data_IF_502792303445
#
_entry.id   IF_502792303445
#
_cell.length_a   1.000
_cell.length_b   1.000
_cell.length_c   1.000
_cell.angle_alpha   90.00
_cell.angle_beta   90.00
_cell.angle_gamma   90.00
#
_symmetry.space_group_name_H-M   'P 1'
#
loop_
_entity.id
_entity.type
_entity.pdbx_description
1 polymer ?
#
# COMPACT_ATOMS: atom_id res chain seq x y z
N UNK A 1 13.75 3.32 2.38
CA UNK A 1 14.01 1.90 1.50
C UNK A 1 14.25 2.12 0.13
N UNK A 2 14.27 1.50 -0.99
CA UNK A 2 13.79 1.13 -2.25
C UNK A 2 12.54 0.48 -2.63
N UNK A 3 11.30 1.43 -2.44
CA UNK A 3 10.94 0.17 -3.26
C UNK A 3 10.18 0.61 -4.68
N UNK A 4 9.50 -0.85 -5.44
CA UNK A 4 9.31 -1.04 -6.73
C UNK A 4 7.83 -1.22 -6.86
N UNK A 5 7.07 -0.50 -7.24
CA UNK A 5 5.39 -0.98 -7.59
C UNK A 5 5.09 -1.58 -8.53
N UNK A 6 4.52 -2.44 -8.01
CA UNK A 6 4.04 -3.06 -9.35
C UNK A 6 2.94 -3.29 -9.84
N UNK A 7 1.89 -2.96 -9.29
CA UNK A 7 0.20 -2.57 -9.42
C UNK A 7 -0.35 -1.67 -8.47
N UNK A 8 -1.05 -0.48 -8.53
CA UNK A 8 -1.65 -0.02 -8.05
C UNK A 8 -2.88 -0.18 -8.89
N UNK A 9 -4.18 0.26 -7.74
CA UNK A 9 -5.40 -0.03 -7.78
C UNK A 9 -5.86 0.81 -7.32
N UNK A 10 -7.28 1.79 -7.83
CA UNK A 10 -8.07 2.31 -6.49
C UNK A 10 -9.74 1.87 -6.85
N UNK A 11 -10.66 1.48 -5.95
CA UNK A 11 -11.80 1.52 -5.79
C UNK A 11 -12.34 2.13 -4.88
N UNK A 12 -13.49 2.58 -5.35
CA UNK A 12 -14.09 3.96 -4.29
C UNK A 12 -15.62 2.90 -4.39
N UNK A 13 -16.40 2.61 -3.11
CA UNK A 13 -17.52 2.43 -2.89
C UNK A 13 -18.72 3.22 -2.24
N UNK A 14 -19.47 2.87 -2.46
CA UNK A 14 -21.11 4.20 -1.56
C UNK A 14 -21.03 3.35 -0.27
N UNK A 15 -20.70 2.12 0.38
CA UNK A 15 -20.78 1.20 1.41
C UNK A 15 -19.47 1.56 2.03
N UNK A 16 -18.16 0.81 1.61
CA UNK A 16 -17.23 0.80 1.92
C UNK A 16 -15.82 1.83 2.22
N UNK A 17 -15.87 2.80 1.68
CA UNK A 17 -15.87 4.22 1.00
C UNK A 17 -14.34 3.98 0.14
N UNK A 18 -13.41 4.64 -0.17
CA UNK A 18 -12.29 4.74 -0.58
C UNK A 18 -10.99 3.50 -0.43
N UNK A 19 -11.08 2.46 -1.46
CA UNK A 19 -10.22 1.23 -0.83
C UNK A 19 -8.91 1.22 -2.31
N UNK A 20 -7.79 1.66 -1.68
CA UNK A 20 -6.76 1.27 -2.84
C UNK A 20 -5.95 -0.08 -2.37
N UNK A 21 -5.31 -0.39 -3.77
CA UNK A 21 -4.35 -1.61 -3.53
C UNK A 21 -3.18 -1.21 -4.19
N UNK A 22 -2.09 -1.34 -3.32
CA UNK A 22 -0.44 -1.17 -3.80
C UNK A 22 0.22 -2.89 -3.98
N UNK A 23 0.21 -3.15 -4.90
CA UNK A 23 1.09 -4.03 -5.18
C UNK A 23 3.19 -3.68 -5.22
N UNK A 24 3.88 -3.69 -4.15
CA UNK A 24 5.82 -3.40 -4.67
C UNK A 24 6.04 -4.47 -4.19
N UNK A 25 7.11 -4.65 -4.69
CA UNK A 25 8.42 -4.97 -3.79
C UNK A 25 9.59 -4.31 -3.39
N UNK A 26 10.25 -4.44 -2.18
CA UNK A 26 11.24 -4.12 -1.87
C UNK A 26 12.46 -4.71 -2.22
N UNK A 27 13.61 -3.86 -2.67
CA UNK A 27 15.15 -3.90 -3.53
C UNK A 27 16.09 -4.85 -2.17
N UNK A 28 15.73 -5.93 -2.03
CA UNK A 28 16.69 -6.94 -1.47
C UNK A 28 16.06 -7.79 -1.03
N UNK A 29 14.63 -7.48 -1.51
CA UNK A 29 13.34 -8.76 -0.77
C UNK A 29 13.30 -9.60 -1.96
N UNK A 30 12.99 -10.94 -1.51
CA UNK A 30 12.68 -12.05 -2.70
C UNK A 30 10.78 -11.41 -2.72
N UNK A 31 10.23 -11.12 -1.56
CA UNK A 31 9.06 -11.00 -1.85
C UNK A 31 8.24 -9.77 -1.83
N UNK A 32 6.81 -9.65 -2.30
CA UNK A 32 6.30 -8.75 -2.76
C UNK A 32 5.12 -8.84 -1.93
N UNK A 33 4.77 -7.67 -1.37
CA UNK A 33 3.86 -6.73 -0.50
C UNK A 33 2.74 -6.23 -1.27
N UNK A 34 1.38 -6.46 -0.30
CA UNK A 34 0.12 -5.57 -0.87
C UNK A 34 -0.26 -4.93 0.51
N UNK A 35 -0.06 -3.34 -0.32
CA UNK A 35 -0.59 -2.21 0.92
C UNK A 35 -2.17 -2.21 0.69
N UNK A 36 -2.83 -2.79 1.09
CA UNK A 36 -4.57 -1.79 1.07
C UNK A 36 -4.91 -0.90 1.99
N UNK A 37 -4.78 0.15 1.22
CA UNK A 37 -5.37 1.57 1.83
C UNK A 37 -6.87 1.64 2.09
N UNK A 38 -7.54 2.13 3.02
CA UNK A 38 -9.12 1.68 3.09
C UNK A 38 -9.33 3.52 3.70
N UNK A 39 -10.38 4.01 3.17
CA UNK A 39 -10.59 5.52 3.97
C UNK A 39 -12.00 6.03 3.26
N UNK A 40 -12.84 5.77 4.96
CA UNK A 40 -14.30 6.11 5.21
C UNK A 40 -14.99 7.39 4.63
N UNK A 41 -14.10 8.27 5.09
CA UNK A 41 -14.50 9.90 4.47
C UNK A 41 -13.29 10.39 3.93
N UNK A 42 -11.98 10.18 3.66
CA UNK A 42 -10.72 10.41 2.61
C UNK A 42 -10.53 11.39 4.05
N UNK A 43 -10.51 11.83 4.90
CA UNK A 43 -9.85 12.57 6.17
C UNK A 43 -9.40 11.46 7.28
N UNK A 44 -9.66 9.83 7.06
CA UNK A 44 -8.24 8.99 8.12
C UNK A 44 -8.45 7.75 7.24
N UNK A 45 -7.40 7.83 6.95
CA UNK A 45 -6.81 6.36 6.06
C UNK A 45 -6.36 5.62 7.27
N UNK A 46 -6.94 4.24 7.00
CA UNK A 46 -6.22 3.04 7.71
C UNK A 46 -5.41 2.58 6.52
N UNK A 47 -4.32 1.66 6.70
CA UNK A 47 -3.52 0.61 5.69
C UNK A 47 -3.33 -0.52 6.45
N UNK A 48 -3.63 -1.30 5.51
CA UNK A 48 -2.93 -3.11 5.84
C UNK A 48 -2.53 -3.65 5.33
N UNK A 49 -0.68 -4.23 5.58
CA UNK A 49 0.74 -4.33 5.41
C UNK A 49 0.23 -5.88 4.58
N UNK A 50 0.19 -6.61 3.95
CA UNK A 50 0.32 -7.98 3.89
C UNK A 50 0.89 -8.58 2.94
N UNK A 51 1.41 -9.77 3.20
CA UNK A 51 2.48 -10.81 2.04
C UNK A 51 1.35 -11.03 1.00
N UNK A 52 1.92 -10.75 -0.85
CA UNK A 52 0.97 -11.08 -1.37
C UNK A 52 1.13 -12.37 -2.12
N UNK A 53 2.33 -12.85 -1.74
CA UNK A 53 2.89 -14.33 -2.74
C UNK A 53 2.80 -15.24 -1.43
N UNK A 54 3.97 -14.90 -0.54
CA UNK A 54 4.02 -15.88 0.66
C UNK A 54 4.49 -15.25 1.82
N UNK A 55 3.64 -15.80 3.22
CA UNK A 55 4.08 -15.21 4.13
C UNK A 55 5.68 -15.32 4.50
N UNK A 56 6.25 -14.26 4.14
CA UNK A 56 7.54 -13.98 4.46
C UNK A 56 8.31 -13.90 5.71
N UNK A 57 9.32 -12.99 5.94
CA UNK A 57 9.93 -13.39 7.22
C UNK A 57 9.60 -11.84 8.33
N UNK A 58 8.50 -12.11 9.37
CA UNK A 58 8.02 -11.08 10.27
C UNK A 58 9.38 -10.22 10.21
N UNK A 59 10.48 -10.58 10.34
CA UNK A 59 11.20 -8.98 10.32
C UNK A 59 10.94 -8.19 9.02
N UNK A 60 11.23 -8.78 7.95
CA UNK A 60 10.65 -8.09 6.92
C UNK A 60 9.49 -7.14 6.17
N UNK A 61 8.47 -7.89 7.00
CA UNK A 61 6.89 -7.19 7.01
C UNK A 61 7.54 -6.47 8.04
N UNK A 62 7.63 -5.76 9.17
CA UNK A 62 8.24 -5.12 10.50
C UNK A 62 8.68 -3.84 9.58
N UNK A 63 9.50 -4.36 9.17
CA UNK A 63 10.52 -3.23 8.65
C UNK A 63 10.06 -2.29 7.54
N UNK A 64 8.89 -3.30 7.18
CA UNK A 64 7.98 -2.24 6.19
C UNK A 64 6.94 -1.66 6.57
N UNK A 65 6.58 -2.19 7.55
CA UNK A 65 5.35 -1.39 8.34
C UNK A 65 6.12 -0.13 9.20
N UNK A 66 7.47 -0.16 9.93
CA UNK A 66 7.99 0.49 10.46
C UNK A 66 8.24 1.75 9.59
N UNK A 67 8.66 1.33 8.27
CA UNK A 67 8.73 2.46 7.15
C UNK A 67 7.90 3.14 6.97
N UNK A 68 6.62 2.41 6.98
CA UNK A 68 5.25 3.31 6.20
C UNK A 68 5.11 4.19 7.20
N UNK A 69 5.53 3.95 8.69
CA UNK A 69 4.84 4.90 9.73
C UNK A 69 5.59 6.20 9.73
N UNK A 70 7.22 5.51 9.75
CA UNK A 70 8.61 6.80 9.96
C UNK A 70 8.60 7.60 8.59
N UNK A 71 7.99 7.05 7.02
CA UNK A 71 8.11 7.73 5.94
C UNK A 71 7.35 8.28 5.42
N UNK A 72 6.50 9.15 5.85
CA UNK A 72 5.07 9.68 5.63
C UNK A 72 5.13 10.03 3.77
N UNK A 73 6.11 10.30 3.02
CA UNK A 73 6.62 10.25 1.79
C UNK A 73 6.51 9.18 1.11
N UNK A 74 7.15 7.91 1.50
CA UNK A 74 6.48 6.30 0.94
C UNK A 74 5.37 6.08 0.75
N UNK A 75 4.71 6.39 2.00
CA UNK A 75 2.81 6.16 2.49
C UNK A 75 2.29 7.45 1.55
N UNK A 76 2.71 8.51 1.03
CA UNK A 76 2.03 9.44 -0.02
C UNK A 76 1.63 9.04 -1.07
N UNK A 77 3.21 8.67 -1.38
CA UNK A 77 4.01 7.97 -2.59
C UNK A 77 2.88 6.53 -2.99
N UNK A 78 2.61 5.75 -2.13
CA UNK A 78 1.75 4.64 -2.36
C UNK A 78 0.19 4.97 -2.36
N UNK A 79 -0.45 6.10 -1.60
CA UNK A 79 -1.71 6.61 -1.84
C UNK A 79 -1.93 7.37 -3.06
N UNK A 80 -1.25 7.87 -3.60
CA UNK A 80 -1.25 8.87 -4.71
C UNK A 80 -0.88 8.08 -5.78
N UNK A 81 0.09 6.93 -5.81
CA UNK A 81 -0.14 5.50 -7.11
C UNK A 81 -1.64 4.90 -7.27
N UNK A 82 -2.40 4.74 -5.83
CA UNK A 82 -3.81 4.49 -5.82
C UNK A 82 -4.25 5.51 -6.42
N UNK A 83 -4.47 6.41 -6.05
CA UNK A 83 -5.04 7.43 -6.37
C UNK A 83 -5.23 7.77 -8.21
N UNK A 84 -3.94 8.00 -8.29
CA UNK A 84 -3.87 8.26 -10.18
C UNK A 84 -4.44 7.15 -10.75
N UNK A 85 -4.99 5.98 -10.42
CA UNK A 85 -5.52 5.22 -11.02
C UNK A 85 -6.76 4.90 -10.57
N UNK A 86 -7.84 5.75 -9.80
CA UNK A 86 -9.24 5.89 -9.68
C UNK A 86 -9.23 7.68 -10.52
N UNK A 87 -8.73 7.95 -10.79
CA UNK A 87 -8.86 9.12 -11.82
C UNK A 87 -8.50 9.28 -13.13
N UNK A 88 -8.30 7.99 -14.25
CA UNK A 88 -7.70 7.47 -15.20
C UNK A 88 -9.14 6.54 -15.55
N UNK A 89 -10.42 6.39 -15.13
CA UNK A 89 -11.65 6.00 -14.77
C UNK A 89 -12.27 6.74 -15.40
#
# INVERSE_FOLDING_TARGET
>A
MKVNILHASMTNSKESGFVGKVHFEVEGQTNQYEITLHSRKATEWGYGLFFLNESGKEEDLLAVEDELEEDDELFDSLVKAAWDTLEKK
#
